data_IF_610313437381
#
_entry.id   IF_610313437381
#
_cell.length_a   1.000
_cell.length_b   1.000
_cell.length_c   1.000
_cell.angle_alpha   90.00
_cell.angle_beta   90.00
_cell.angle_gamma   90.00
#
_symmetry.space_group_name_H-M   'P 1'
#
loop_
_entity.id
_entity.type
_entity.pdbx_description
1 polymer ?
#
# COMPACT_ATOMS: atom_id res chain seq x y z
N UNK A 1 24.73 0.32 -34.68
CA UNK A 1 25.74 0.77 -33.55
C UNK A 1 26.92 0.85 -33.63
N UNK A 2 27.50 2.11 -33.61
CA UNK A 2 29.14 2.35 -33.91
C UNK A 2 29.61 2.25 -32.07
N UNK A 3 30.37 1.13 -32.05
CA UNK A 3 30.92 0.91 -30.98
C UNK A 3 32.19 1.94 -30.55
N UNK A 4 31.97 2.86 -29.97
CA UNK A 4 33.26 3.71 -29.17
C UNK A 4 34.20 2.42 -28.26
N UNK A 5 35.63 3.04 -28.49
CA UNK A 5 36.63 2.25 -27.71
C UNK A 5 36.78 3.09 -27.13
N UNK A 6 37.26 3.14 -25.66
CA UNK A 6 37.74 4.25 -25.08
C UNK A 6 39.02 3.58 -23.87
N UNK A 7 39.94 4.63 -24.65
CA UNK A 7 41.46 3.60 -23.89
C UNK A 7 41.86 4.29 -22.64
N UNK A 8 41.43 5.56 -22.31
CA UNK A 8 41.87 6.63 -21.35
C UNK A 8 42.17 7.59 -22.50
N UNK A 9 42.43 8.89 -21.52
CA UNK A 9 42.87 10.07 -21.97
C UNK A 9 44.62 10.15 -21.80
N UNK A 10 44.99 10.94 -22.84
CA UNK A 10 46.28 11.39 -22.82
C UNK A 10 46.82 11.63 -21.62
N UNK A 11 47.89 11.20 -20.98
CA UNK A 11 48.40 11.36 -19.67
C UNK A 11 48.00 11.32 -18.57
N UNK A 12 46.76 10.60 -18.64
CA UNK A 12 46.12 10.15 -17.55
C UNK A 12 46.27 8.22 -17.26
N UNK A 13 46.32 7.67 -16.29
CA UNK A 13 46.34 6.35 -15.33
C UNK A 13 45.05 6.22 -15.34
N UNK A 14 44.00 6.51 -16.25
CA UNK A 14 42.64 5.60 -16.62
C UNK A 14 42.06 5.09 -17.46
N UNK A 15 42.77 4.41 -18.14
CA UNK A 15 42.99 3.75 -19.30
C UNK A 15 44.30 2.34 -19.49
N UNK A 16 44.58 2.89 -20.62
CA UNK A 16 46.20 2.00 -21.47
C UNK A 16 46.88 2.62 -20.54
N UNK A 17 48.15 1.75 -19.69
CA UNK A 17 49.21 2.33 -19.15
C UNK A 17 50.79 1.20 -19.34
N UNK A 18 51.82 1.49 -20.07
CA UNK A 18 52.71 1.13 -20.49
C UNK A 18 53.79 0.85 -18.92
N UNK A 19 53.85 -0.29 -18.12
CA UNK A 19 55.28 -0.01 -17.05
C UNK A 19 56.00 -1.40 -17.84
N UNK A 20 57.31 -1.04 -17.16
CA UNK A 20 57.48 -2.27 -17.05
C UNK A 20 57.51 -3.82 -16.27
N UNK A 21 56.79 -4.13 -17.24
CA UNK A 21 56.56 -5.38 -16.07
C UNK A 21 55.28 -6.76 -17.04
N UNK A 22 54.97 -7.42 -17.03
CA UNK A 22 53.68 -8.80 -17.77
C UNK A 22 52.86 -7.63 -17.82
N UNK A 23 52.51 -8.06 -19.36
CA UNK A 23 51.13 -7.84 -19.45
C UNK A 23 49.55 -8.42 -18.57
N UNK A 24 49.14 -7.32 -18.06
CA UNK A 24 47.93 -7.40 -16.76
C UNK A 24 46.89 -6.63 -17.26
N UNK A 25 45.49 -7.35 -17.92
CA UNK A 25 44.53 -6.71 -18.25
C UNK A 25 43.57 -5.60 -16.56
N UNK A 26 43.70 -4.75 -16.32
CA UNK A 26 43.03 -4.37 -14.81
C UNK A 26 41.54 -4.42 -15.01
N UNK A 27 40.92 -3.91 -15.60
CA UNK A 27 39.40 -3.89 -15.93
C UNK A 27 38.70 -3.76 -17.24
N UNK A 28 37.93 -4.25 -17.96
CA UNK A 28 37.25 -4.58 -19.25
C UNK A 28 36.03 -4.55 -18.92
N UNK A 29 34.83 -3.29 -18.97
CA UNK A 29 33.99 -2.26 -18.97
C UNK A 29 33.13 -2.91 -20.26
N UNK A 30 32.30 -3.53 -20.42
CA UNK A 30 30.85 -3.34 -21.42
C UNK A 30 29.52 -2.92 -21.05
N UNK A 31 29.04 -1.97 -21.69
CA UNK A 31 27.31 -1.91 -21.93
C UNK A 31 26.52 -2.41 -22.61
N UNK A 32 27.37 -3.63 -23.16
CA UNK A 32 26.36 -4.76 -23.85
C UNK A 32 25.98 -5.63 -22.70
N UNK A 33 24.19 -5.84 -22.96
CA UNK A 33 23.87 -7.00 -22.75
C UNK A 33 23.37 -7.83 -23.62
N UNK A 34 23.22 -8.85 -23.17
CA UNK A 34 22.02 -9.88 -23.75
C UNK A 34 20.68 -9.62 -24.07
N UNK A 35 19.60 -10.03 -25.04
CA UNK A 35 18.74 -9.52 -25.09
C UNK A 35 17.90 -10.65 -24.49
N UNK A 36 17.81 -9.98 -23.29
CA UNK A 36 16.50 -10.58 -21.99
C UNK A 36 14.82 -10.41 -22.18
N UNK A 37 14.59 -11.48 -22.08
CA UNK A 37 13.05 -11.89 -21.75
C UNK A 37 12.24 -11.70 -20.32
N UNK A 38 11.42 -11.02 -20.37
CA UNK A 38 10.85 -10.79 -19.03
C UNK A 38 10.48 -12.10 -17.70
N UNK A 39 11.26 -12.17 -16.24
CA UNK A 39 11.40 -12.95 -16.31
C UNK A 39 9.99 -12.41 -14.47
N UNK A 40 10.28 -11.21 -13.97
CA UNK A 40 9.49 -10.94 -13.30
C UNK A 40 9.37 -9.44 -13.00
N UNK A 41 8.20 -9.61 -11.78
CA UNK A 41 8.12 -7.93 -11.09
C UNK A 41 8.06 -7.94 -9.88
N UNK A 42 9.15 -6.90 -9.12
CA UNK A 42 9.35 -6.46 -7.97
C UNK A 42 8.56 -5.52 -7.53
N UNK A 43 8.14 -4.88 -6.40
CA UNK A 43 7.71 -3.82 -6.12
C UNK A 43 9.03 -3.32 -4.37
N UNK A 44 9.38 -2.24 -4.48
CA UNK A 44 9.74 -2.14 -3.23
C UNK A 44 9.20 -1.29 -2.22
N UNK A 45 9.26 -1.47 -1.09
CA UNK A 45 8.86 -0.16 0.19
C UNK A 45 8.54 1.06 0.02
N UNK A 46 9.54 1.84 -1.10
CA UNK A 46 9.01 3.10 -1.40
C UNK A 46 7.96 3.18 -2.69
N UNK A 47 7.49 2.06 -3.36
CA UNK A 47 6.46 1.96 -4.28
C UNK A 47 6.76 1.73 -6.25
N UNK A 48 8.58 1.94 -5.61
CA UNK A 48 9.06 1.21 -7.24
C UNK A 48 8.71 0.21 -7.67
N UNK A 49 7.81 0.19 -8.79
CA UNK A 49 8.14 -1.44 -9.35
C UNK A 49 8.66 -1.47 -10.82
N UNK A 50 9.97 -2.63 -10.47
CA UNK A 50 10.99 -2.89 -11.11
C UNK A 50 10.60 -4.18 -11.94
N UNK A 51 11.08 -3.89 -13.44
CA UNK A 51 10.60 -5.81 -14.09
C UNK A 51 12.30 -6.29 -14.06
N UNK A 52 11.99 -7.36 -13.93
CA UNK A 52 13.91 -8.17 -13.87
C UNK A 52 13.62 -8.99 -15.33
N UNK A 53 14.66 -9.05 -15.77
CA UNK A 53 14.39 -9.64 -16.96
C UNK A 53 15.40 -10.79 -16.81
N UNK A 54 16.08 -11.61 -17.62
CA UNK A 54 16.31 -12.97 -17.48
C UNK A 54 17.97 -12.97 -17.94
N UNK A 55 18.17 -11.71 -18.18
CA UNK A 55 19.64 -11.98 -18.77
C UNK A 55 20.32 -11.08 -17.32
N UNK A 56 19.58 -10.72 -16.45
CA UNK A 56 20.08 -9.87 -14.85
C UNK A 56 19.70 -8.44 -15.03
N UNK A 57 18.91 -8.04 -15.87
CA UNK A 57 19.06 -6.74 -15.86
C UNK A 57 17.84 -6.45 -14.96
N UNK A 58 17.69 -5.22 -14.45
CA UNK A 58 16.43 -4.72 -13.79
C UNK A 58 16.09 -3.30 -14.32
N UNK A 59 14.86 -2.92 -14.71
CA UNK A 59 14.18 -1.61 -15.19
C UNK A 59 13.36 -0.92 -14.10
N UNK A 60 13.37 0.03 -13.75
CA UNK A 60 12.11 0.59 -13.14
C UNK A 60 11.26 1.10 -14.18
N UNK A 61 9.76 0.59 -13.94
CA UNK A 61 8.95 0.60 -14.90
C UNK A 61 8.32 1.60 -14.77
N UNK A 62 7.50 1.69 -13.25
CA UNK A 62 6.55 2.36 -12.83
C UNK A 62 6.91 2.58 -10.95
N UNK A 63 5.96 3.93 -11.16
CA UNK A 63 5.95 4.40 -9.11
C UNK A 63 4.40 4.61 -8.86
N UNK A 64 4.28 3.74 -7.94
CA UNK A 64 2.84 3.78 -7.55
C UNK A 64 2.93 4.77 -7.00
N UNK A 65 1.64 5.45 -6.78
CA UNK A 65 1.85 6.49 -6.01
C UNK A 65 0.48 6.08 -4.99
N UNK A 66 0.70 6.47 -3.74
CA UNK A 66 -1.02 6.54 -2.62
C UNK A 66 -0.96 8.34 -2.62
N UNK A 67 -2.44 7.84 -2.33
CA UNK A 67 -3.12 9.11 -2.45
C UNK A 67 -3.39 9.14 -0.54
N UNK A 68 -3.27 10.33 -0.06
CA UNK A 68 -3.29 10.95 1.34
C UNK A 68 -4.79 11.66 0.98
N UNK A 69 -5.42 11.92 2.10
CA UNK A 69 -6.50 12.69 2.86
C UNK A 69 -6.44 13.28 3.92
N UNK A 70 -6.90 13.86 4.21
CA UNK A 70 -6.78 15.25 5.55
C UNK A 70 -8.07 14.56 6.89
N UNK A 71 -8.88 13.94 6.25
CA UNK A 71 -9.71 13.68 6.89
C UNK A 71 -10.75 12.52 6.38
N UNK A 72 -9.42 10.69 6.92
CA UNK A 72 -9.83 9.62 6.23
C UNK A 72 -11.27 9.54 6.32
N UNK A 73 -11.75 9.56 7.94
CA UNK A 73 -13.07 9.12 8.28
C UNK A 73 -14.01 9.61 7.48
N UNK A 74 -13.92 10.78 6.91
CA UNK A 74 -15.01 11.22 6.00
C UNK A 74 -15.51 11.02 4.43
N UNK A 75 -14.87 10.09 4.13
CA UNK A 75 -14.45 9.49 3.26
C UNK A 75 -15.69 8.51 2.71
N UNK A 76 -16.24 8.85 1.15
CA UNK A 76 -17.59 7.99 1.28
C UNK A 76 -17.24 7.12 0.44
N UNK A 77 -17.86 5.87 1.73
CA UNK A 77 -18.02 4.36 1.01
C UNK A 77 -18.94 3.87 0.15
N UNK A 78 -17.95 3.40 -0.81
CA UNK A 78 -18.52 2.92 -2.36
C UNK A 78 -18.70 1.06 -1.64
N UNK A 79 -19.34 0.46 -2.31
CA UNK A 79 -19.60 -0.89 -2.44
C UNK A 79 -18.32 -1.74 -3.08
N UNK A 80 -17.18 -2.76 -2.23
CA UNK A 80 -15.79 -3.41 -2.66
C UNK A 80 -14.43 -3.21 -2.08
N UNK A 81 -14.61 -1.99 -0.70
CA UNK A 81 -13.69 -1.60 -0.35
C UNK A 81 -13.12 -0.41 -0.90
N UNK A 82 -13.76 0.25 -1.46
CA UNK A 82 -13.48 1.37 -2.23
C UNK A 82 -13.73 2.33 -1.46
N UNK A 83 -13.06 3.89 -1.50
CA UNK A 83 -14.13 5.16 -1.03
C UNK A 83 -13.48 6.09 -2.16
N UNK A 84 -14.25 7.03 -1.77
CA UNK A 84 -14.67 8.10 -2.84
C UNK A 84 -14.23 9.40 -1.80
N UNK A 85 -13.83 10.60 -2.37
CA UNK A 85 -13.14 11.81 -1.74
C UNK A 85 -14.81 12.63 -1.49
N UNK A 86 -15.22 13.03 -0.23
CA UNK A 86 -16.38 13.77 -0.44
C UNK A 86 -15.86 15.62 0.12
N UNK A 87 -16.23 16.23 0.29
CA UNK A 87 -16.17 17.70 0.40
C UNK A 87 -15.77 17.72 1.79
N UNK A 88 -15.99 16.86 2.43
CA UNK A 88 -15.65 16.99 4.72
C UNK A 88 -14.47 15.99 4.26
N UNK A 89 -14.33 15.18 3.14
CA UNK A 89 -12.77 14.89 3.59
C UNK A 89 -11.44 15.46 3.04
N UNK A 90 -11.89 16.27 2.39
CA UNK A 90 -10.57 17.03 1.30
C UNK A 90 -10.06 16.64 -0.03
N UNK A 91 -9.12 17.20 -0.83
CA UNK A 91 -8.84 16.73 -1.63
C UNK A 91 -7.68 15.56 -1.98
N UNK A 92 -7.99 14.58 -2.31
CA UNK A 92 -6.55 13.52 -2.71
C UNK A 92 -4.89 14.64 -2.54
N UNK A 93 -4.31 14.36 -2.06
CA UNK A 93 -3.04 15.15 -2.25
C UNK A 93 -2.26 13.23 -2.52
N UNK A 94 -1.64 13.52 -3.99
CA UNK A 94 -0.59 12.21 -4.52
C UNK A 94 0.89 11.92 -4.07
N UNK A 95 1.09 11.43 -3.24
CA UNK A 95 2.42 10.97 -2.13
C UNK A 95 3.23 9.83 -3.14
N UNK A 96 4.91 9.35 -2.73
CA UNK A 96 5.56 8.33 -3.29
C UNK A 96 5.44 7.54 -1.75
N UNK A 97 5.19 6.24 -1.63
CA UNK A 97 5.15 5.90 -0.62
C UNK A 97 6.50 5.43 0.06
N UNK A 98 6.80 5.56 1.29
CA UNK A 98 7.44 5.62 2.26
C UNK A 98 7.77 7.51 2.30
N UNK A 99 7.10 8.23 2.30
CA UNK A 99 7.71 9.59 1.90
C UNK A 99 6.66 10.62 2.68
N UNK A 100 6.83 11.36 3.77
CA UNK A 100 5.85 12.05 4.53
C UNK A 100 4.76 10.95 5.59
N UNK A 101 3.29 11.73 5.62
CA UNK A 101 2.54 10.81 5.67
C UNK A 101 1.89 9.82 5.10
N UNK A 102 2.38 9.65 4.00
CA UNK A 102 2.67 8.02 3.36
C UNK A 102 3.30 6.60 4.24
N UNK A 103 2.67 5.97 4.31
CA UNK A 103 3.09 4.44 5.01
C UNK A 103 3.55 3.77 3.90
N UNK A 104 4.29 2.72 4.21
CA UNK A 104 4.91 1.76 3.20
C UNK A 104 4.11 1.07 2.49
N UNK A 105 4.73 0.73 1.16
CA UNK A 105 4.31 -0.80 0.43
C UNK A 105 4.81 -2.13 0.77
N UNK A 106 4.14 -3.17 1.31
CA UNK A 106 5.11 -4.52 1.17
C UNK A 106 4.61 -5.69 0.61
N UNK A 107 5.47 -5.77 -0.32
CA UNK A 107 5.56 -6.34 -1.46
C UNK A 107 4.56 -7.93 -1.33
N UNK A 108 3.94 -8.68 -1.59
CA UNK A 108 3.53 -10.18 -1.00
C UNK A 108 2.97 -10.23 0.01
N UNK A 109 2.22 -8.77 0.62
CA UNK A 109 1.56 -8.77 1.72
C UNK A 109 -0.20 -8.46 1.64
N UNK A 110 -1.24 -8.89 2.51
CA UNK A 110 -2.35 -8.53 2.15
C UNK A 110 -2.98 -8.23 3.58
N UNK A 111 -3.33 -6.82 3.86
CA UNK A 111 -3.79 -6.29 5.07
C UNK A 111 -4.64 -6.71 5.86
N UNK A 112 -4.95 -7.55 6.97
CA UNK A 112 -6.16 -8.04 7.28
C UNK A 112 -7.07 -7.12 8.31
N UNK A 113 -8.34 -7.38 8.32
CA UNK A 113 -9.39 -6.44 9.25
C UNK A 113 -8.92 -6.04 10.69
N UNK A 114 -8.84 -4.97 10.92
CA UNK A 114 -8.35 -4.41 12.44
C UNK A 114 -9.28 -4.92 13.50
N UNK A 115 -10.71 -5.62 12.97
CA UNK A 115 -11.91 -5.92 13.74
C UNK A 115 -11.59 -7.60 14.38
N UNK A 116 -11.73 -6.67 15.43
CA UNK A 116 -11.43 -8.09 16.88
C UNK A 116 -13.43 -8.56 16.79
N UNK A 117 -13.05 -9.69 16.63
CA UNK A 117 -14.48 -10.88 16.54
C UNK A 117 -15.19 -10.63 17.76
N UNK A 118 -13.99 -11.25 18.91
CA UNK A 118 -14.48 -11.36 20.12
C UNK A 118 -15.37 -10.63 21.22
N UNK A 119 -14.92 -9.05 20.91
CA UNK A 119 -15.37 -7.72 20.95
C UNK A 119 -16.67 -7.72 20.20
N UNK A 120 -16.59 -7.50 18.81
CA UNK A 120 -18.04 -7.17 18.23
C UNK A 120 -18.98 -7.73 19.07
N UNK A 121 -18.97 -9.85 19.06
CA UNK A 121 -19.97 -10.48 19.51
C UNK A 121 -20.39 -9.28 20.59
N UNK A 122 -19.63 -9.36 21.69
CA UNK A 122 -20.03 -8.94 22.89
C UNK A 122 -20.41 -7.65 22.82
N UNK A 123 -20.48 -6.67 22.00
CA UNK A 123 -20.82 -5.46 21.90
C UNK A 123 -22.47 -5.94 21.08
N UNK A 124 -22.56 -6.92 20.33
CA UNK A 124 -24.15 -7.24 19.18
C UNK A 124 -24.39 -7.28 20.63
N UNK A 125 -24.38 -8.94 21.65
CA UNK A 125 -25.08 -9.10 22.86
C UNK A 125 -25.45 -8.01 23.75
N UNK A 126 -24.47 -7.49 23.91
CA UNK A 126 -25.12 -5.70 24.86
C UNK A 126 -26.44 -5.12 24.52
N UNK A 127 -25.90 -4.55 22.49
CA UNK A 127 -27.42 -3.74 22.08
C UNK A 127 -27.99 -4.73 22.22
N UNK A 128 -28.55 -6.34 22.10
CA UNK A 128 -29.40 -7.21 21.71
C UNK A 128 -30.15 -7.20 23.49
N UNK A 129 -29.25 -7.13 24.52
CA UNK A 129 -29.83 -7.29 25.76
C UNK A 129 -30.54 -5.83 26.37
N UNK A 130 -29.86 -4.64 25.49
CA UNK A 130 -30.60 -3.66 25.67
C UNK A 130 -31.66 -3.33 25.26
N UNK A 131 -32.18 -3.95 24.04
CA UNK A 131 -33.30 -4.06 23.19
C UNK A 131 -34.12 -4.89 23.85
N UNK A 132 -33.78 -6.17 24.27
CA UNK A 132 -35.06 -6.74 24.86
C UNK A 132 -35.53 -6.07 26.37
N UNK A 133 -34.44 -5.32 27.56
CA UNK A 133 -35.14 -4.70 28.14
C UNK A 133 -35.46 -3.38 28.06
N UNK A 134 -35.32 -2.37 26.77
CA UNK A 134 -36.11 -1.49 26.62
C UNK A 134 -37.91 -2.37 25.88
N UNK A 135 -37.49 -3.66 25.04
CA UNK A 135 -39.26 -4.28 25.09
C UNK A 135 -39.76 -4.81 26.27
N UNK A 136 -39.16 -5.11 26.81
CA UNK A 136 -39.82 -5.58 28.35
C UNK A 136 -40.42 -4.14 29.10
N UNK A 137 -39.94 -3.04 29.13
CA UNK A 137 -40.44 -1.80 29.66
C UNK A 137 -41.85 -1.47 28.79
N UNK A 138 -41.72 -1.27 27.91
CA UNK A 138 -42.95 -1.32 26.87
C UNK A 138 -43.84 -1.98 26.88
N UNK A 139 -43.67 -3.27 26.89
CA UNK A 139 -44.72 -4.56 27.85
C UNK A 139 -45.10 -4.18 29.08
N UNK A 140 -44.46 -3.61 29.87
CA UNK A 140 -44.74 -3.66 31.41
C UNK A 140 -45.01 -1.85 31.16
N UNK A 141 -45.36 -1.09 30.27
CA UNK A 141 -46.13 -0.27 30.79
C UNK A 141 -47.27 -0.03 30.00
N UNK A 142 -47.45 -0.74 28.73
CA UNK A 142 -48.61 -1.63 28.23
C UNK A 142 -49.70 -2.14 28.92
N UNK A 143 -48.81 -3.40 29.69
CA UNK A 143 -50.21 -3.76 30.69
C UNK A 143 -50.69 -3.18 31.95
N UNK A 144 -49.58 -2.46 32.30
CA UNK A 144 -50.47 -1.40 33.29
C UNK A 144 -51.00 -0.52 32.76
N UNK A 145 -51.05 0.09 31.74
CA UNK A 145 -51.98 1.29 31.15
C UNK A 145 -53.31 0.69 30.96
N UNK A 146 -53.16 -1.21 30.00
CA UNK A 146 -54.39 -1.45 30.13
C UNK A 146 -55.06 -2.05 31.68
N UNK A 147 -54.26 -2.77 32.26
CA UNK A 147 -54.95 -2.06 33.61
C UNK A 147 -55.96 -1.13 34.20
N UNK A 148 -55.13 -0.01 34.17
CA UNK A 148 -56.06 1.33 34.52
C UNK A 148 -56.83 1.61 33.65
N UNK A 149 -57.28 1.13 32.27
CA UNK A 149 -58.26 1.43 31.72
C UNK A 149 -59.32 0.41 31.94
N UNK A 150 -58.86 -0.62 32.74
CA UNK A 150 -60.12 -1.22 33.27
C UNK A 150 -60.89 -1.64 34.73
N UNK A 151 -59.82 -0.80 35.28
CA UNK A 151 -60.07 -0.07 36.56
C UNK A 151 -61.31 1.62 36.20
N UNK A 152 -61.06 1.83 35.55
CA UNK A 152 -62.17 3.03 35.21
C UNK A 152 -63.54 2.62 34.83
N UNK A 153 -63.73 1.55 34.71
CA UNK A 153 -65.26 1.04 34.36
C UNK A 153 -65.84 0.51 36.09
#
# INVERSE_FOLDING_TARGET
PQITLDFGDIASANGMTQFGGEFTPAFITQNGSQFGTFAGVTISNDGLVTALFDNGETRPVYQIPLATFVNVNSLGNRTGNVWNSTEASGDPTLRTADNGPSGQITQASLEQSTVDIGAEFTKMIVVQRAFSASAKIISTADEMLEELLRVKR
#
